data_IF_620295575630
#
_entry.id   IF_620295575630
#
_cell.length_a   1.000
_cell.length_b   1.000
_cell.length_c   1.000
_cell.angle_alpha   90.00
_cell.angle_beta   90.00
_cell.angle_gamma   90.00
#
_symmetry.space_group_name_H-M   'P 1'
#
loop_
_entity.id
_entity.type
_entity.pdbx_description
1 polymer ?
#
# COMPACT_ATOMS: atom_id res chain seq x y z
N UNK A 1 -3.64 -7.24 12.87
CA UNK A 1 -3.91 -6.04 13.50
C UNK A 1 -5.31 -5.70 13.82
N UNK A 2 -5.70 -5.14 14.90
CA UNK A 2 -7.05 -4.60 15.18
C UNK A 2 -7.73 -3.15 14.92
N UNK A 3 -8.65 -3.02 14.28
CA UNK A 3 -8.86 -1.30 14.63
C UNK A 3 -8.63 -0.61 15.37
N UNK A 4 -9.07 -0.75 16.72
CA UNK A 4 -9.24 -0.17 17.77
C UNK A 4 -7.61 0.49 17.99
N UNK A 5 -6.44 -0.87 18.14
CA UNK A 5 -5.30 -0.53 18.06
C UNK A 5 -4.74 0.26 16.94
N UNK A 6 -4.87 0.21 15.72
CA UNK A 6 -4.43 1.26 14.76
C UNK A 6 -4.87 2.48 15.02
N UNK A 7 -5.92 2.68 15.24
CA UNK A 7 -6.65 4.07 15.71
C UNK A 7 -5.74 4.38 16.97
N UNK A 8 -5.67 4.01 18.19
CA UNK A 8 -5.08 4.45 18.88
C UNK A 8 -3.68 4.68 18.73
N UNK A 9 -2.69 4.13 17.89
CA UNK A 9 -1.44 4.30 17.66
C UNK A 9 -1.35 5.61 16.36
N UNK A 10 -2.10 5.88 15.60
CA UNK A 10 -2.43 6.59 14.33
C UNK A 10 -2.77 8.31 15.07
N UNK A 11 -3.41 8.16 16.39
CA UNK A 11 -3.42 9.44 17.28
C UNK A 11 -2.91 10.09 17.29
N UNK A 12 -1.25 8.64 17.66
CA UNK A 12 -0.53 9.76 18.72
C UNK A 12 0.79 10.33 17.33
N UNK A 13 0.05 9.56 16.10
CA UNK A 13 1.22 10.11 15.00
C UNK A 13 2.58 9.41 14.81
N UNK A 14 2.32 8.16 15.76
CA UNK A 14 3.19 6.81 15.39
C UNK A 14 3.17 5.95 13.78
N UNK A 15 3.28 6.86 13.02
CA UNK A 15 2.98 6.60 11.81
C UNK A 15 4.12 5.19 11.36
N UNK A 16 4.24 4.51 10.55
CA UNK A 16 4.79 3.12 10.38
C UNK A 16 6.02 3.86 9.05
N UNK A 17 7.13 3.31 9.32
CA UNK A 17 7.85 3.83 8.50
C UNK A 17 7.95 3.43 7.14
N UNK A 18 7.75 1.65 7.11
CA UNK A 18 7.54 0.95 5.38
C UNK A 18 6.09 0.01 6.37
N UNK A 19 5.73 0.13 4.96
CA UNK A 19 4.42 -1.49 5.55
C UNK A 19 4.04 -2.01 4.33
N UNK A 20 3.66 -3.23 4.79
CA UNK A 20 3.43 -4.76 4.07
C UNK A 20 2.10 -5.09 3.79
N UNK A 21 1.75 -6.24 2.89
CA UNK A 21 0.71 -6.92 2.89
C UNK A 21 0.29 -8.37 4.06
N UNK A 22 2.19 -8.95 4.58
CA UNK A 22 2.06 -10.31 5.13
C UNK A 22 1.22 -10.91 4.00
N UNK A 23 1.44 -10.84 2.94
CA UNK A 23 0.94 -11.70 1.71
C UNK A 23 0.88 -13.01 2.15
N UNK A 24 -0.22 -14.05 2.42
CA UNK A 24 0.04 -15.76 1.88
C UNK A 24 -0.68 -16.51 1.26
N UNK A 25 -0.83 -17.42 1.16
CA UNK A 25 -2.28 -18.42 -0.12
C UNK A 25 -3.59 -18.03 0.44
N UNK A 26 -3.75 -18.10 1.62
CA UNK A 26 -5.11 -17.57 2.55
C UNK A 26 -5.58 -16.36 2.32
N UNK A 27 -4.57 -15.30 1.98
CA UNK A 27 -5.13 -13.67 2.23
C UNK A 27 -6.27 -13.30 1.83
N UNK A 28 -6.38 -13.90 0.14
CA UNK A 28 -7.31 -13.49 -0.28
C UNK A 28 -9.04 -13.46 -0.10
N UNK A 29 -9.06 -14.78 1.08
CA UNK A 29 -10.20 -14.47 1.71
C UNK A 29 -10.49 -13.64 3.08
N UNK A 30 -9.25 -12.90 3.45
CA UNK A 30 -9.34 -11.95 4.37
C UNK A 30 -9.65 -10.54 4.69
N UNK A 31 -8.99 -9.56 5.34
CA UNK A 31 -9.15 -8.07 4.68
C UNK A 31 -7.85 -7.72 4.27
N UNK A 32 -6.84 -8.71 3.97
CA UNK A 32 -5.40 -7.84 3.27
C UNK A 32 -6.09 -8.64 1.71
N UNK A 33 -6.18 -8.03 0.84
CA UNK A 33 -6.72 -8.22 -0.75
C UNK A 33 -5.66 -7.91 -1.78
N UNK A 34 -4.44 -7.08 -1.44
CA UNK A 34 -2.88 -6.46 -2.22
C UNK A 34 -2.48 -5.45 -1.27
N UNK A 35 -1.62 -4.94 -2.10
CA UNK A 35 -0.88 -3.67 -1.16
C UNK A 35 -1.41 -2.20 -1.14
N UNK A 36 -2.49 -1.72 -3.01
CA UNK A 36 -2.74 -1.16 -3.11
C UNK A 36 -3.92 -1.27 -1.70
N UNK A 37 -4.74 -2.00 -1.46
CA UNK A 37 -5.89 -2.22 -0.19
C UNK A 37 -5.07 -1.91 0.89
N UNK A 38 -3.94 -2.53 1.22
CA UNK A 38 -3.66 -1.78 2.21
C UNK A 38 -3.05 -0.58 2.60
N UNK A 39 -2.83 0.43 1.59
CA UNK A 39 -2.43 1.84 1.49
C UNK A 39 -3.37 2.27 1.84
N UNK A 40 -4.74 1.99 0.75
CA UNK A 40 -5.80 3.10 1.49
C UNK A 40 -6.42 2.45 2.57
N UNK A 41 -5.80 1.83 3.27
CA UNK A 41 -6.36 1.68 5.04
C UNK A 41 -5.69 2.74 5.75
N UNK A 42 -4.26 2.92 5.22
CA UNK A 42 -3.69 4.10 6.20
C UNK A 42 -4.70 5.58 5.64
N UNK A 43 -4.53 5.53 4.17
CA UNK A 43 -5.58 6.75 3.62
C UNK A 43 -6.51 7.36 4.59
N UNK A 44 -7.38 5.95 5.33
CA UNK A 44 -8.17 6.06 5.95
C UNK A 44 -8.35 6.78 7.37
N UNK A 45 -7.09 6.44 7.85
CA UNK A 45 -6.41 7.40 9.02
C UNK A 45 -5.70 8.55 8.78
N UNK A 46 -5.93 9.35 7.54
CA UNK A 46 -5.23 10.45 7.51
C UNK A 46 -3.75 10.80 6.47
N UNK A 47 -3.10 9.49 6.83
CA UNK A 47 -2.02 9.27 5.58
C UNK A 47 -1.75 9.97 4.37
N UNK A 48 -1.37 10.71 3.94
CA UNK A 48 -1.76 11.41 2.36
C UNK A 48 -1.24 10.45 1.20
N UNK A 49 -1.87 10.59 0.18
CA UNK A 49 -1.22 9.47 -1.25
C UNK A 49 -0.15 9.59 -1.24
N UNK A 50 0.54 10.57 -1.02
CA UNK A 50 2.43 10.79 -1.43
C UNK A 50 3.42 10.26 -0.24
N UNK A 51 2.68 10.09 0.87
CA UNK A 51 3.08 9.32 2.25
C UNK A 51 3.35 8.14 1.83
N UNK A 52 1.78 7.45 1.77
CA UNK A 52 1.77 6.17 1.24
C UNK A 52 2.48 5.48 -0.05
N UNK A 53 2.31 5.97 -1.03
CA UNK A 53 3.43 5.78 -2.05
C UNK A 53 4.65 5.95 -1.70
N UNK A 54 5.53 6.87 -0.97
CA UNK A 54 6.83 7.16 -0.35
C UNK A 54 6.88 5.56 0.49
N UNK A 55 6.56 5.23 1.21
CA UNK A 55 6.26 4.31 2.27
C UNK A 55 6.52 2.49 1.91
N UNK A 56 5.71 2.40 0.46
CA UNK A 56 5.99 1.17 -0.36
C UNK A 56 6.95 1.12 -1.11
N UNK A 57 7.45 2.26 -1.32
CA UNK A 57 8.50 2.52 -3.08
C UNK A 57 9.92 2.75 -2.05
N UNK A 58 10.33 4.15 -2.34
CA UNK A 58 11.93 4.58 -1.44
C UNK A 58 12.17 4.55 -0.42
N UNK A 59 11.46 4.40 0.05
CA UNK A 59 12.01 4.13 2.05
C UNK A 59 11.32 2.81 2.34
N UNK A 60 10.75 1.81 1.36
CA UNK A 60 10.59 0.54 1.35
C UNK A 60 12.03 -0.12 1.21
N UNK A 61 12.44 0.56 -0.30
CA UNK A 61 13.47 0.44 -0.72
C UNK A 61 14.74 0.34 -0.70
N UNK A 62 14.72 1.30 0.32
CA UNK A 62 15.59 2.13 1.18
C UNK A 62 16.05 1.19 2.29
N UNK A 63 15.42 0.21 2.88
CA UNK A 63 15.62 -0.36 4.32
C UNK A 63 16.25 -1.76 4.02
N UNK A 64 16.91 -1.93 2.89
CA UNK A 64 17.83 -3.12 2.24
C UNK A 64 18.70 -2.71 1.13
N UNK A 65 19.74 -2.58 1.40
CA UNK A 65 20.77 -1.99 0.42
C UNK A 65 21.13 -3.03 -1.05
N UNK A 66 20.53 -4.13 -1.36
CA UNK A 66 20.14 -4.71 -2.15
C UNK A 66 19.08 -3.89 -3.17
N UNK A 67 18.41 -3.14 -2.96
CA UNK A 67 17.02 -2.56 -3.37
C UNK A 67 17.53 -1.20 -3.55
N UNK A 68 18.19 -0.89 -3.53
CA UNK A 68 18.99 0.68 -3.34
C UNK A 68 18.71 1.80 -4.66
N UNK A 69 18.72 0.85 -5.83
CA UNK A 69 18.47 1.01 -7.38
C UNK A 69 17.13 1.17 -7.41
N UNK A 70 16.07 0.94 -6.69
CA UNK A 70 14.97 0.74 -6.65
C UNK A 70 13.76 1.59 -6.13
N UNK A 71 12.46 2.16 -6.27
CA UNK A 71 11.52 2.32 -5.73
C UNK A 71 11.68 4.00 -5.98
N UNK A 72 11.90 4.41 -7.06
CA UNK A 72 12.57 5.49 -7.78
C UNK A 72 11.92 5.93 -8.90
N UNK A 73 11.36 6.45 -9.77
CA UNK A 73 11.72 7.29 -11.41
C UNK A 73 12.67 8.03 -11.98
N UNK A 74 13.90 8.09 -10.85
CA UNK A 74 15.03 8.66 -11.32
C UNK A 74 15.18 8.12 -12.61
N UNK A 75 15.99 8.70 -13.43
CA UNK A 75 16.86 8.48 -14.81
C UNK A 75 17.94 7.83 -14.58
N UNK A 76 18.09 6.62 -15.15
CA UNK A 76 19.02 5.56 -14.69
C UNK A 76 18.75 4.08 -14.15
N UNK A 77 17.45 4.28 -12.89
CA UNK A 77 17.04 3.31 -12.61
C UNK A 77 16.42 2.22 -13.26
N UNK A 78 16.25 1.07 -12.68
CA UNK A 78 15.09 0.02 -13.30
C UNK A 78 13.72 0.56 -13.79
N UNK A 79 13.24 0.54 -14.71
CA UNK A 79 11.70 0.87 -15.38
C UNK A 79 10.68 -0.12 -14.38
N UNK A 80 10.76 0.40 -13.11
CA UNK A 80 9.64 -0.49 -12.45
C UNK A 80 8.37 0.21 -12.44
N UNK A 81 7.32 0.24 -12.39
CA UNK A 81 6.68 1.17 -12.47
C UNK A 81 4.65 0.47 -12.01
N UNK A 82 4.30 0.96 -11.32
CA UNK A 82 3.45 0.37 -10.72
C UNK A 82 2.18 1.67 -11.21
N UNK A 83 0.91 1.50 -11.75
CA UNK A 83 -0.32 1.95 -12.13
C UNK A 83 -1.29 2.59 -11.24
N UNK A 84 -1.30 2.93 -10.52
CA UNK A 84 -2.99 3.04 -8.97
C UNK A 84 -3.91 3.73 -9.73
N UNK A 85 -4.91 3.37 -9.66
CA UNK A 85 -6.23 4.49 -9.84
C UNK A 85 -6.35 4.74 -8.15
N UNK A 86 -6.71 6.11 -8.11
CA UNK A 86 -7.03 6.11 -6.67
C UNK A 86 -8.78 6.77 -7.03
N UNK A 87 -9.45 6.03 -6.97
CA UNK A 87 -11.34 6.10 -6.66
C UNK A 87 -11.30 6.94 -5.62
N UNK A 88 -12.54 8.06 -5.35
CA UNK A 88 -13.24 8.39 -4.22
C UNK A 88 -14.44 7.67 -4.34
N UNK A 89 -14.71 7.75 -3.23
CA UNK A 89 -16.10 6.88 -2.98
C UNK A 89 -16.67 6.13 -1.01
N UNK A 90 -17.10 5.29 -1.21
CA UNK A 90 -17.44 4.39 0.35
C UNK A 90 -16.62 3.31 0.27
N UNK A 91 -15.71 3.44 1.05
CA UNK A 91 -15.33 1.82 0.78
C UNK A 91 -15.42 1.04 2.37
N UNK A 92 -14.96 0.05 2.38
CA UNK A 92 -15.63 -1.15 3.71
C UNK A 92 -13.99 -1.71 3.63
N UNK A 93 -13.09 -1.38 4.87
CA UNK A 93 -11.80 -2.20 5.24
C UNK A 93 -11.90 -3.06 6.41
N UNK A 94 -12.08 -4.28 5.97
CA UNK A 94 -11.61 -5.29 7.05
C UNK A 94 -10.18 -5.32 7.82
N UNK A 95 -10.20 -5.37 8.95
CA UNK A 95 -9.17 -6.07 9.90
C UNK A 95 -8.88 -7.22 10.41
N UNK A 96 -8.14 -8.14 10.78
CA UNK A 96 -7.68 -9.24 10.61
C UNK A 96 -9.38 -10.24 11.73
N UNK A 97 -9.58 -9.48 12.54
CA UNK A 97 -10.86 -9.53 13.45
C UNK A 97 -12.05 -9.69 12.26
N UNK A 98 -12.43 -9.07 11.48
CA UNK A 98 -13.54 -8.99 10.96
C UNK A 98 -14.45 -7.65 11.14
N UNK A 99 -13.90 -6.73 12.04
CA UNK A 99 -13.93 -5.37 12.08
C UNK A 99 -13.70 -4.40 10.63
N UNK A 100 -14.85 -3.23 10.60
CA UNK A 100 -14.49 -2.80 9.62
C UNK A 100 -14.42 -1.32 10.00
N UNK A 101 -13.97 -0.05 8.63
CA UNK A 101 -13.49 0.43 8.57
C UNK A 101 -13.92 1.30 7.58
N UNK A 102 -14.67 2.73 7.33
CA UNK A 102 -15.18 3.05 6.07
C UNK A 102 -14.41 4.26 5.81
N UNK A 103 -13.42 3.83 4.70
CA UNK A 103 -12.67 4.89 3.99
C UNK A 103 -13.03 5.57 2.85
N UNK A 104 -13.15 6.89 2.69
CA UNK A 104 -13.38 7.60 1.31
C UNK A 104 -12.74 7.39 0.09
N UNK A 105 -11.20 6.75 0.47
CA UNK A 105 -10.35 6.95 -1.03
C UNK A 105 -10.07 5.41 -1.12
N UNK A 106 -10.01 4.71 -2.40
CA UNK A 106 -9.17 3.63 -2.38
C UNK A 106 -8.46 3.50 -3.82
N UNK A 107 -7.13 3.17 -3.51
CA UNK A 107 -6.24 2.61 -4.29
C UNK A 107 -7.11 1.18 -5.30
N UNK A 108 -6.44 1.09 -6.57
CA UNK A 108 -7.11 0.49 -7.23
C UNK A 108 -5.91 -0.04 -8.61
N UNK A 109 -5.33 -1.69 -8.73
CA UNK A 109 -4.51 -1.75 -9.71
C UNK A 109 -4.68 -1.21 -11.10
N UNK A 110 -3.63 -0.32 -12.18
CA UNK A 110 -4.60 -0.22 -12.97
C UNK A 110 -3.92 -1.05 -14.09
N UNK A 111 -2.07 -1.20 -14.15
CA UNK A 111 -1.16 -1.36 -14.63
C UNK A 111 0.44 -1.86 -14.38
N UNK A 112 0.86 -2.37 -14.55
CA UNK A 112 2.55 -2.39 -14.05
C UNK A 112 3.49 -2.57 -15.39
N UNK A 113 4.41 -2.30 -15.42
CA UNK A 113 5.79 -2.40 -15.95
C UNK A 113 7.04 -2.75 -14.91
N UNK A 114 7.64 -3.77 -15.36
CA UNK A 114 8.27 -4.54 -15.09
C UNK A 114 9.61 -4.39 -16.00
N UNK A 115 10.90 -3.90 -15.67
CA UNK A 115 12.03 -3.78 -16.36
C UNK A 115 11.89 -3.29 -17.71
N UNK A 116 10.69 -1.90 -17.84
CA UNK A 116 10.41 -1.56 -19.20
C UNK A 116 9.10 -2.14 -19.75
N UNK A 117 8.59 -3.38 -19.36
CA UNK A 117 7.74 -4.75 -20.18
C UNK A 117 6.55 -4.10 -19.62
N UNK A 118 5.33 -4.24 -20.16
CA UNK A 118 4.04 -4.46 -19.60
C UNK A 118 3.72 -5.59 -18.90
N UNK A 119 3.50 -5.62 -17.63
CA UNK A 119 2.89 -7.05 -17.01
C UNK A 119 1.79 -7.03 -17.67
N UNK A 120 1.12 -8.31 -18.05
CA UNK A 120 -0.47 -8.76 -17.87
C UNK A 120 -0.86 -8.59 -16.72
N UNK A 121 -2.29 -8.12 -16.74
CA UNK A 121 -3.03 -8.53 -15.40
C UNK A 121 -3.46 -10.06 -15.35
N UNK A 122 -3.67 -10.64 -14.37
CA UNK A 122 -4.16 -11.76 -13.98
C UNK A 122 -5.82 -11.76 -13.99
#
# INVERSE_FOLDING_TARGET
MRWDTIGAIMKTGFWPDTFSTDWATNSRSTGVIDLPNCMSKLLGYGMTVSEAVARVTVIAAGTFQLFHDRGTLNVGAPADVALLELREGSFEFLDNYKNTITGRQRFFPSGTVLAGKPVPRA
#
